data_IF_655495845959
#
_entry.id   IF_655495845959
#
_cell.length_a   1.000
_cell.length_b   1.000
_cell.length_c   1.000
_cell.angle_alpha   90.00
_cell.angle_beta   90.00
_cell.angle_gamma   90.00
#
_symmetry.space_group_name_H-M   'P 1'
#
loop_
_entity.id
_entity.type
_entity.pdbx_description
1 polymer ?
#
# COMPACT_ATOMS: atom_id res chain seq x y z
N UNK A 1 -0.65 -14.45 13.88
CA UNK A 1 0.62 -13.78 14.08
C UNK A 1 -0.02 -12.50 13.56
N UNK A 2 0.25 -11.40 14.68
CA UNK A 2 -0.37 -9.77 14.46
C UNK A 2 0.81 -9.24 13.05
N UNK A 3 0.11 -8.53 12.22
CA UNK A 3 0.96 -7.97 11.28
C UNK A 3 0.84 -6.25 12.12
N UNK A 4 1.85 -6.11 11.90
CA UNK A 4 2.16 -4.25 12.11
C UNK A 4 2.44 -3.11 11.53
N UNK A 5 2.64 -1.73 11.51
CA UNK A 5 3.34 -1.39 10.55
C UNK A 5 5.01 -1.76 10.24
N UNK A 6 5.59 -2.41 11.05
CA UNK A 6 6.94 -2.71 10.42
C UNK A 6 7.15 -4.01 9.86
N UNK A 7 5.95 -4.83 9.51
CA UNK A 7 5.97 -5.27 8.20
C UNK A 7 5.52 -4.70 6.86
N UNK A 8 5.28 -3.49 7.12
CA UNK A 8 4.72 -2.94 5.59
C UNK A 8 6.38 -2.14 5.00
N UNK A 9 6.88 -2.79 4.64
CA UNK A 9 8.43 -2.54 4.00
C UNK A 9 8.73 -1.58 3.03
N UNK A 10 9.53 -0.50 2.97
CA UNK A 10 9.57 0.00 1.87
C UNK A 10 10.86 -1.03 1.08
N UNK A 11 9.83 -1.38 -0.40
CA UNK A 11 10.81 -2.37 -1.35
C UNK A 11 11.67 -1.76 -2.64
N UNK A 12 13.07 -1.45 -2.79
CA UNK A 12 13.59 -1.73 -4.03
C UNK A 12 12.88 -2.49 -5.11
N UNK A 13 12.49 -1.97 -6.02
CA UNK A 13 12.30 -2.64 -7.10
C UNK A 13 13.09 -2.65 -8.00
N UNK A 14 13.28 -3.72 -9.30
CA UNK A 14 14.04 -4.08 -9.70
C UNK A 14 14.29 -3.24 -11.58
N UNK A 15 14.76 -2.04 -11.25
CA UNK A 15 14.91 -1.60 -12.41
C UNK A 15 16.15 -2.02 -13.22
N UNK A 16 16.17 -1.67 -14.22
CA UNK A 16 16.77 -2.08 -15.70
C UNK A 16 17.00 -0.55 -16.20
N UNK A 17 18.10 0.20 -15.67
CA UNK A 17 18.53 1.30 -16.78
C UNK A 17 19.32 0.84 -18.27
N UNK A 18 18.78 1.85 -19.19
CA UNK A 18 19.77 1.76 -20.65
C UNK A 18 19.73 3.28 -21.01
N UNK A 19 20.20 3.84 -22.37
CA UNK A 19 19.96 4.59 -23.10
C UNK A 19 18.87 5.36 -23.38
N UNK A 20 17.54 4.45 -23.86
CA UNK A 20 16.54 4.64 -23.94
C UNK A 20 15.39 4.81 -22.72
N UNK A 21 15.98 4.28 -21.24
CA UNK A 21 15.24 5.08 -20.60
C UNK A 21 15.39 3.84 -19.17
N UNK A 22 14.22 3.79 -18.77
CA UNK A 22 14.11 2.87 -17.52
C UNK A 22 13.05 1.72 -17.54
N UNK A 23 13.24 0.76 -17.09
CA UNK A 23 11.95 -0.25 -17.43
C UNK A 23 12.09 -1.02 -15.90
N UNK A 24 11.07 -0.88 -14.68
CA UNK A 24 10.93 -1.74 -13.62
C UNK A 24 9.84 -3.00 -13.36
N UNK A 25 10.49 -4.31 -13.00
CA UNK A 25 9.82 -5.42 -13.46
C UNK A 25 9.42 -5.63 -12.33
N UNK A 26 8.42 -6.20 -12.30
CA UNK A 26 7.77 -6.30 -10.62
C UNK A 26 6.74 -8.19 -11.18
N UNK A 27 7.31 -9.18 -10.85
CA UNK A 27 6.52 -10.51 -10.62
C UNK A 27 6.57 -11.35 -9.51
N UNK A 28 4.97 -11.34 -9.63
CA UNK A 28 4.64 -12.48 -8.46
C UNK A 28 5.48 -13.21 -7.66
N UNK A 29 5.26 -13.57 -7.01
CA UNK A 29 6.01 -14.74 -6.10
C UNK A 29 8.00 -14.57 -6.42
N UNK A 30 8.23 -13.75 -6.85
CA UNK A 30 9.68 -13.43 -7.21
C UNK A 30 9.97 -11.91 -6.52
N UNK A 31 9.44 -11.18 -6.59
CA UNK A 31 9.77 -9.53 -6.49
C UNK A 31 8.88 -9.28 -4.98
N UNK A 32 7.83 -9.39 -4.62
CA UNK A 32 6.75 -9.67 -4.08
C UNK A 32 6.33 -10.99 -3.63
N UNK A 33 5.90 -11.24 -2.30
CA UNK A 33 5.58 -12.36 -1.65
C UNK A 33 3.87 -13.48 -1.76
N UNK A 34 3.30 -12.59 -3.00
CA UNK A 34 1.93 -12.96 -3.67
C UNK A 34 1.70 -13.05 -4.70
N UNK A 35 0.87 -13.39 -5.31
CA UNK A 35 0.34 -13.75 -6.91
C UNK A 35 -0.19 -12.10 -7.31
N UNK A 36 0.32 -11.49 -8.19
CA UNK A 36 -0.47 -10.22 -8.61
C UNK A 36 -1.83 -10.71 -9.08
N UNK A 37 -3.28 -10.94 -8.55
CA UNK A 37 -4.38 -10.99 -8.94
C UNK A 37 -5.39 -9.77 -9.83
N UNK A 38 -4.68 -8.68 -9.00
CA UNK A 38 -5.23 -7.28 -9.74
C UNK A 38 -4.49 -6.27 -9.75
N UNK A 39 -4.35 -5.43 -10.75
CA UNK A 39 -3.97 -4.09 -10.69
C UNK A 39 -4.38 -2.99 -10.81
N UNK A 40 -4.72 -1.99 -10.03
CA UNK A 40 -5.48 -0.61 -10.48
C UNK A 40 -4.95 0.31 -10.15
N UNK A 41 -4.99 1.38 -10.68
CA UNK A 41 -3.96 2.60 -10.61
C UNK A 41 -5.06 4.14 -10.17
N UNK A 42 -4.86 4.84 -9.44
CA UNK A 42 -5.41 6.45 -9.49
C UNK A 42 -4.52 7.59 -10.24
N UNK A 43 -5.21 8.08 -11.02
CA UNK A 43 -4.76 9.07 -11.66
C UNK A 43 -5.32 11.08 -11.51
N UNK A 44 -5.26 11.62 -12.37
CA UNK A 44 -6.03 12.75 -12.05
C UNK A 44 -6.71 13.17 -10.47
N UNK A 45 -5.84 13.04 -9.74
CA UNK A 45 -6.19 13.55 -8.16
C UNK A 45 -5.38 15.06 -8.14
N UNK A 46 -6.63 16.00 -7.99
CA UNK A 46 -5.64 17.25 -7.54
C UNK A 46 -4.82 17.34 -6.32
N UNK A 47 -3.60 18.39 -6.91
CA UNK A 47 -2.90 18.43 -6.09
C UNK A 47 -3.28 18.58 -4.71
N UNK A 48 -2.72 18.10 -3.74
CA UNK A 48 -3.06 18.33 -2.15
C UNK A 48 -3.90 17.61 -1.40
N UNK A 49 -5.11 16.77 -2.49
CA UNK A 49 -5.61 15.75 -1.92
C UNK A 49 -5.68 15.00 -1.30
N UNK A 50 -6.64 14.12 -0.25
CA UNK A 50 -6.46 12.83 0.20
C UNK A 50 -7.76 11.75 -0.86
N UNK A 51 -7.13 10.84 -0.09
CA UNK A 51 -7.92 9.51 -0.66
C UNK A 51 -8.31 8.90 1.03
N UNK A 52 -9.29 8.78 1.43
CA UNK A 52 -10.06 8.14 2.51
C UNK A 52 -9.23 6.73 2.97
N UNK A 53 -9.46 6.92 4.73
CA UNK A 53 -8.65 5.46 4.92
C UNK A 53 -9.86 4.67 4.93
N UNK A 54 -8.90 3.22 4.53
CA UNK A 54 -9.37 2.22 4.93
C UNK A 54 -8.59 0.86 5.40
N UNK A 55 -8.71 -0.03 6.42
CA UNK A 55 -7.93 -1.35 5.81
C UNK A 55 -8.94 -2.46 5.04
N UNK A 56 -7.63 -3.47 4.98
CA UNK A 56 -8.08 -4.90 4.43
C UNK A 56 -8.37 -5.87 5.53
N UNK A 57 -8.84 -6.85 5.79
CA UNK A 57 -8.26 -7.87 6.34
C UNK A 57 -7.66 -9.04 5.89
N UNK A 58 -7.52 -9.25 4.56
CA UNK A 58 -6.79 -10.54 3.90
C UNK A 58 -5.88 -9.72 2.73
N UNK A 59 -6.44 -8.60 2.24
CA UNK A 59 -5.78 -8.34 1.24
C UNK A 59 -3.78 -7.24 1.38
N UNK A 60 -3.03 -8.45 0.91
CA UNK A 60 -1.28 -7.95 -0.19
C UNK A 60 -1.51 -6.82 -0.58
N UNK A 61 -1.17 -5.67 -0.44
CA UNK A 61 -0.72 -4.65 -1.65
C UNK A 61 0.80 -4.26 -1.46
N UNK A 62 1.42 -3.94 -3.02
CA UNK A 62 2.07 -3.28 -3.48
C UNK A 62 1.67 -2.16 -3.95
N UNK A 63 2.41 -0.45 -2.93
CA UNK A 63 1.90 0.43 -3.66
C UNK A 63 3.03 1.42 -4.01
N UNK A 64 3.05 1.60 -5.72
CA UNK A 64 3.93 2.77 -5.87
C UNK A 64 3.65 3.87 -6.55
N UNK A 65 4.11 4.84 -6.65
CA UNK A 65 4.45 6.14 -7.45
C UNK A 65 4.85 5.71 -9.11
N UNK A 66 4.05 5.85 -9.71
CA UNK A 66 4.75 5.50 -11.15
C UNK A 66 4.66 6.84 -12.18
N UNK A 67 3.89 7.76 -11.11
CA UNK A 67 4.58 9.05 -11.51
C UNK A 67 4.51 9.61 -10.48
N UNK A 68 4.75 10.88 -10.25
CA UNK A 68 4.96 12.49 -9.59
C UNK A 68 4.79 11.74 -7.86
N UNK A 69 4.54 12.23 -6.71
CA UNK A 69 4.97 11.68 -5.41
C UNK A 69 3.22 12.11 -4.71
N UNK A 70 3.45 11.24 -3.48
CA UNK A 70 1.98 11.10 -2.24
C UNK A 70 2.78 10.42 -1.42
N UNK A 71 2.02 10.83 -0.17
CA UNK A 71 2.35 10.11 1.00
C UNK A 71 1.40 9.01 1.31
N UNK A 72 1.91 8.33 1.98
CA UNK A 72 1.16 6.74 2.42
C UNK A 72 0.94 6.35 4.13
N UNK A 73 -0.16 6.93 4.48
CA UNK A 73 -0.34 6.26 6.16
C UNK A 73 -0.34 5.41 6.46
N UNK A 74 0.20 4.81 7.45
CA UNK A 74 0.23 3.14 7.62
C UNK A 74 -0.13 3.21 9.03
N UNK A 75 -1.13 2.39 9.64
CA UNK A 75 -1.61 2.74 11.08
C UNK A 75 -2.27 0.92 11.00
N UNK A 76 -1.41 0.36 12.75
CA UNK A 76 -1.89 -0.69 13.45
C UNK A 76 -2.87 -0.60 14.16
N UNK A 77 -3.27 0.83 14.35
CA UNK A 77 -3.94 0.61 15.71
C UNK A 77 -3.31 1.17 16.69
N UNK A 78 -2.56 0.87 16.93
CA UNK A 78 -1.34 1.20 18.21
C UNK A 78 -0.58 2.32 17.85
N UNK A 79 0.77 2.02 16.59
CA UNK A 79 1.61 2.64 15.81
C UNK A 79 0.94 3.26 14.33
N UNK A 80 1.87 4.45 14.35
CA UNK A 80 1.43 5.12 12.88
C UNK A 80 3.04 5.43 12.20
N UNK A 81 2.96 5.28 10.77
CA UNK A 81 4.11 5.56 9.89
C UNK A 81 4.06 6.38 9.05
N UNK A 82 4.45 7.11 8.29
CA UNK A 82 4.55 7.76 6.78
C UNK A 82 5.40 6.80 5.76
N UNK A 83 4.53 6.26 4.60
CA UNK A 83 5.58 6.14 3.61
C UNK A 83 5.49 7.06 2.43
N UNK A 84 7.04 8.00 2.22
CA UNK A 84 6.61 8.79 1.10
C UNK A 84 7.15 7.82 -0.09
N UNK A 85 6.27 8.20 -1.22
CA UNK A 85 6.20 7.65 -2.86
C UNK A 85 6.58 8.49 -3.91
N UNK A 86 8.14 9.03 -3.77
CA UNK A 86 8.36 9.88 -5.08
C UNK A 86 9.09 9.18 -6.07
N UNK A 87 9.05 7.87 -6.47
CA UNK A 87 10.14 7.31 -7.11
C UNK A 87 9.47 6.23 -7.70
N UNK A 88 9.41 5.43 -9.15
CA UNK A 88 8.68 4.91 -9.59
C UNK A 88 9.43 3.18 -9.56
N UNK A 89 10.69 3.06 -9.72
CA UNK A 89 11.62 1.85 -8.41
C UNK A 89 11.92 1.96 -7.16
N UNK A 90 10.60 2.44 -6.58
CA UNK A 90 10.15 1.83 -5.10
C UNK A 90 8.55 1.68 -5.15
N UNK A 91 8.02 0.64 -3.69
CA UNK A 91 7.18 0.93 -3.71
C UNK A 91 6.88 0.55 -2.21
N UNK A 92 5.76 0.72 -1.23
CA UNK A 92 5.53 0.32 0.24
C UNK A 92 4.53 -1.02 -0.14
N UNK A 93 5.21 -2.21 0.63
CA UNK A 93 4.39 -3.45 1.26
C UNK A 93 3.26 -2.90 2.36
N UNK A 94 1.86 -3.07 1.84
CA UNK A 94 0.88 -3.20 2.83
C UNK A 94 0.30 -4.69 2.75
N UNK A 95 0.89 -4.68 4.49
CA UNK A 95 -0.28 -6.34 4.36
C UNK A 95 -1.22 -6.30 4.97
N UNK A 96 -1.84 -6.99 5.37
CA UNK A 96 -3.29 -7.23 5.87
C UNK A 96 -3.58 -6.72 7.17
N UNK A 97 -4.84 -6.13 7.56
CA UNK A 97 -4.78 -5.60 8.89
C UNK A 97 -4.93 -4.50 8.93
N UNK A 98 -3.63 -3.39 8.20
CA UNK A 98 -2.92 -2.07 8.52
C UNK A 98 -4.45 -1.23 7.50
N UNK A 99 -4.18 0.26 8.12
CA UNK A 99 -5.53 1.33 8.06
C UNK A 99 -4.37 1.88 7.28
N UNK A 100 -4.67 2.13 6.01
CA UNK A 100 -4.02 3.36 5.16
C UNK A 100 -4.65 4.63 4.47
N UNK A 101 -4.27 5.32 4.19
CA UNK A 101 -4.38 6.63 3.81
C UNK A 101 -3.65 7.22 2.88
N UNK A 102 -4.09 7.98 1.62
CA UNK A 102 -3.00 7.87 0.93
C UNK A 102 -3.22 9.72 0.68
N UNK A 103 -2.29 10.77 0.69
CA UNK A 103 -2.60 11.90 0.85
C UNK A 103 -1.43 13.13 0.08
N UNK A 104 -0.73 14.17 0.16
CA UNK A 104 -0.17 15.01 -0.38
C UNK A 104 0.07 14.73 -1.77
N UNK A 105 -1.05 14.59 -2.49
CA UNK A 105 -1.06 14.01 -4.27
C UNK A 105 -0.04 15.41 -4.99
N UNK A 106 1.19 14.83 -5.38
CA UNK A 106 1.53 15.67 -6.13
C UNK A 106 0.64 16.40 -7.90
N UNK A 107 0.41 17.73 -8.68
CA UNK A 107 0.31 17.04 -9.85
C UNK A 107 0.72 15.91 -10.70
N UNK A 108 -0.24 15.83 -11.40
CA UNK A 108 0.41 14.30 -12.25
C UNK A 108 0.47 13.17 -11.58
N UNK A 109 0.17 13.12 -10.04
CA UNK A 109 0.60 11.78 -9.44
C UNK A 109 -0.13 10.76 -10.13
N UNK A 110 0.51 9.50 -10.38
CA UNK A 110 0.10 8.06 -10.58
C UNK A 110 0.19 7.46 -9.48
N UNK A 111 -0.66 6.57 -8.79
CA UNK A 111 -0.50 5.74 -7.83
C UNK A 111 -0.90 4.30 -8.05
N UNK A 112 0.03 3.46 -8.72
CA UNK A 112 0.02 2.09 -9.31
C UNK A 112 -0.55 1.26 -7.86
N UNK A 113 -1.35 0.39 -8.00
CA UNK A 113 -1.29 -0.71 -7.08
C UNK A 113 -1.50 -2.12 -7.16
N UNK A 114 -0.62 -2.99 -7.41
CA UNK A 114 -0.45 -4.71 -7.30
C UNK A 114 -1.15 -5.16 -6.16
N UNK A 115 -2.21 -6.01 -6.15
CA UNK A 115 -2.97 -6.24 -5.34
C UNK A 115 -3.34 -8.17 -5.37
N UNK A 116 -3.05 -8.51 -4.45
CA UNK A 116 -2.77 -10.53 -4.11
C UNK A 116 -4.15 -10.94 -3.83
N UNK A 117 -5.52 -10.05 -4.11
CA UNK A 117 -6.98 -10.43 -4.65
C UNK A 117 -7.60 -9.64 -5.56
N UNK A 118 -8.61 -10.55 -6.41
CA UNK A 118 -9.77 -9.92 -7.16
C UNK A 118 -10.05 -8.73 -5.91
N UNK A 119 -10.95 -8.26 -6.41
CA UNK A 119 -12.23 -6.88 -5.53
C UNK A 119 -13.02 -7.66 -4.93
N UNK A 120 -13.02 -7.54 -3.60
CA UNK A 120 -14.47 -8.26 -2.72
C UNK A 120 -14.63 -7.31 -1.58
N UNK A 121 -15.73 -6.39 -1.43
CA UNK A 121 -16.31 -5.39 -1.16
C UNK A 121 -15.92 -6.05 0.55
N UNK A 122 -16.64 -7.12 0.93
CA UNK A 122 -16.47 -7.37 1.94
C UNK A 122 -14.87 -8.14 2.99
N UNK A 123 -14.16 -7.42 2.38
CA UNK A 123 -12.60 -7.54 2.79
C UNK A 123 -12.53 -6.03 3.29
N UNK A 124 -13.21 -5.13 3.38
CA UNK A 124 -12.85 -3.44 3.33
C UNK A 124 -13.31 -3.45 4.96
N UNK A 125 -12.51 -2.64 5.56
CA UNK A 125 -12.82 -1.73 6.49
C UNK A 125 -12.73 -0.61 6.50
N UNK A 126 -13.60 -0.09 6.37
CA UNK A 126 -14.08 1.62 6.05
C UNK A 126 -14.22 2.78 6.92
N UNK A 127 -14.79 1.48 8.30
CA UNK A 127 -14.69 2.63 9.77
C UNK A 127 -13.63 2.69 11.05
N UNK A 128 -13.12 3.76 10.73
CA UNK A 128 -11.62 3.43 11.81
C UNK A 128 -11.96 3.05 13.07
N UNK A 129 -13.06 3.00 14.05
CA UNK A 129 -13.66 2.83 15.28
C UNK A 129 -13.32 1.03 15.11
N UNK A 130 -14.05 0.64 14.03
CA UNK A 130 -13.92 -0.73 13.67
C UNK A 130 -12.71 -1.53 13.75
N UNK A 131 -12.10 -0.57 12.47
CA UNK A 131 -10.69 -1.13 12.34
C UNK A 131 -9.76 -0.74 13.50
N UNK A 132 -10.04 -0.80 14.64
CA UNK A 132 -9.56 0.01 16.10
C UNK A 132 -9.56 -1.64 17.01
N UNK A 133 -10.71 -1.86 16.60
CA UNK A 133 -11.29 -2.98 17.74
C UNK A 133 -11.09 -4.51 16.84
N UNK A 134 -10.91 -4.36 15.17
CA UNK A 134 -10.25 -5.68 14.75
C UNK A 134 -8.80 -5.73 15.21
N UNK A 135 -8.25 -4.82 15.33
CA UNK A 135 -6.65 -4.34 15.30
C UNK A 135 -6.39 -5.29 16.61
N UNK A 136 -6.91 -4.57 17.82
CA UNK A 136 -7.33 -5.37 19.33
C UNK A 136 -7.36 -6.50 19.44
N UNK A 137 -8.69 -7.18 18.62
CA UNK A 137 -8.83 -8.45 18.72
C UNK A 137 -8.08 -9.48 18.25
N UNK A 138 -7.53 -9.27 16.98
CA UNK A 138 -6.40 -10.06 16.11
C UNK A 138 -4.80 -9.61 16.88
N UNK A 139 -4.75 -8.64 17.82
CA UNK A 139 -3.54 -9.02 18.49
C UNK A 139 -3.28 -9.11 19.85
N UNK A 140 -4.71 -9.64 20.39
CA UNK A 140 -4.24 -10.50 21.93
C UNK A 140 -4.65 -12.17 22.16
N UNK A 141 -3.12 -12.59 21.36
CA UNK A 141 -2.50 -14.23 21.65
C UNK A 141 -1.65 -14.06 22.07
N UNK A 142 -1.39 -13.52 23.85
CA UNK A 142 -0.28 -13.97 24.28
C UNK A 142 -0.91 -13.46 26.04
N UNK A 143 -1.65 -14.32 27.12
CA UNK A 143 -1.50 -14.68 28.27
C UNK A 143 -0.53 -15.49 28.10
#
# INVERSE_FOLDING_TARGET
MKNSIYDCVMLPLRKIHNRAGNITIIEGQRNIPFDVRRIYYLYDIPGGEARGGHAHRDLCQLIIAASGSFNVLLDDGENKKIATLNRPDYGVMVVPGIWRELFEFSSGAICLVLASQKYDERDYIRNYDQFVSFSREHGSITG
#
